data_IF_517776702153
#
_entry.id   IF_517776702153
#
_cell.length_a   1.000
_cell.length_b   1.000
_cell.length_c   1.000
_cell.angle_alpha   90.00
_cell.angle_beta   90.00
_cell.angle_gamma   90.00
#
_symmetry.space_group_name_H-M   'P 1'
#
loop_
_entity.id
_entity.type
_entity.pdbx_description
1 polymer ?
#
# COMPACT_ATOMS: atom_id res chain seq x y z
N UNK A 1 56.78 52.70 11.69
CA UNK A 1 56.34 51.63 12.70
C UNK A 1 55.00 51.11 12.40
N UNK A 2 54.87 50.40 11.20
CA UNK A 2 53.81 50.02 10.96
C UNK A 2 53.16 48.31 9.93
N UNK A 3 54.12 48.04 9.61
CA UNK A 3 54.25 46.61 8.64
C UNK A 3 54.15 45.46 9.47
N UNK A 4 54.90 45.11 10.42
CA UNK A 4 55.06 44.00 11.69
C UNK A 4 53.33 43.91 12.20
N UNK A 5 52.79 44.78 12.21
CA UNK A 5 51.63 44.82 13.19
C UNK A 5 50.41 44.13 12.24
N UNK A 6 50.69 44.79 10.92
CA UNK A 6 49.76 43.53 10.04
C UNK A 6 49.96 42.77 10.10
N UNK A 7 51.27 42.01 9.64
CA UNK A 7 51.57 40.69 9.32
C UNK A 7 51.26 39.82 10.98
N UNK A 8 51.17 40.22 12.01
CA UNK A 8 50.69 39.25 13.15
C UNK A 8 49.36 39.28 13.07
N UNK A 9 48.53 40.40 12.74
CA UNK A 9 46.98 40.37 12.81
C UNK A 9 46.63 39.42 11.74
N UNK A 10 47.35 39.23 10.57
CA UNK A 10 46.89 38.30 9.39
C UNK A 10 47.20 37.46 9.90
N UNK A 11 47.89 36.90 10.34
CA UNK A 11 48.37 35.19 10.53
C UNK A 11 47.59 34.78 11.93
N UNK A 12 47.06 35.66 12.37
CA UNK A 12 45.75 35.10 13.39
C UNK A 12 44.65 35.01 13.03
N UNK A 13 44.25 36.04 12.21
CA UNK A 13 42.94 36.12 11.47
C UNK A 13 42.71 34.96 10.03
N UNK A 14 43.52 34.46 9.51
CA UNK A 14 44.12 33.59 8.53
C UNK A 14 43.23 31.70 8.96
N UNK A 15 43.66 31.36 10.33
CA UNK A 15 43.12 30.46 10.54
C UNK A 15 41.17 30.44 10.79
N UNK A 16 41.07 31.90 10.99
CA UNK A 16 39.16 31.94 11.51
C UNK A 16 38.68 32.46 9.99
N UNK A 17 39.01 32.99 8.61
CA UNK A 17 38.73 32.81 7.54
C UNK A 17 38.67 31.89 6.80
N UNK A 18 39.62 30.45 7.44
CA UNK A 18 39.16 29.71 6.43
C UNK A 18 38.27 28.66 7.36
N UNK A 19 38.26 28.41 8.93
CA UNK A 19 37.10 28.22 9.15
C UNK A 19 35.78 28.44 8.80
N UNK A 20 35.71 29.99 8.51
CA UNK A 20 34.50 30.43 8.14
C UNK A 20 33.84 30.07 6.44
N UNK A 21 35.00 29.94 5.94
CA UNK A 21 34.94 30.09 4.62
C UNK A 21 34.66 27.74 4.58
N UNK A 22 35.00 27.23 5.55
CA UNK A 22 35.06 25.65 5.45
C UNK A 22 33.69 25.43 5.73
N UNK A 23 33.05 26.27 6.97
CA UNK A 23 31.71 25.96 7.40
C UNK A 23 30.83 26.94 6.49
N UNK A 24 30.97 27.54 5.41
CA UNK A 24 30.06 28.38 4.77
C UNK A 24 30.34 27.49 3.31
N UNK A 25 31.54 26.61 2.87
CA UNK A 25 31.53 25.60 1.92
C UNK A 25 30.55 24.60 2.49
N UNK A 26 30.90 23.89 3.21
CA UNK A 26 30.03 22.63 3.61
C UNK A 26 28.61 23.09 4.09
N UNK A 27 28.19 24.14 4.53
CA UNK A 27 27.00 25.22 4.42
C UNK A 27 26.37 24.81 3.47
N UNK A 28 26.64 25.82 2.24
CA UNK A 28 26.26 25.98 0.91
C UNK A 28 25.72 24.26 -0.04
N UNK A 29 27.29 23.40 0.28
CA UNK A 29 26.69 22.27 -0.08
C UNK A 29 25.61 21.29 0.36
N UNK A 30 25.58 21.57 1.27
CA UNK A 30 25.01 20.79 2.87
C UNK A 30 23.39 20.93 2.24
N UNK A 31 23.10 22.38 2.81
CA UNK A 31 22.13 23.00 2.93
C UNK A 31 20.87 22.71 1.49
N UNK A 32 21.49 22.45 0.35
CA UNK A 32 20.60 22.99 -0.72
C UNK A 32 19.86 21.48 -0.52
N UNK A 33 20.77 20.80 -0.32
CA UNK A 33 20.19 18.77 -0.46
C UNK A 33 19.25 19.08 0.78
N UNK A 34 19.67 19.52 2.15
CA UNK A 34 18.40 19.25 3.04
C UNK A 34 17.19 20.03 3.06
N UNK A 35 17.47 21.26 2.47
CA UNK A 35 16.36 22.01 2.47
C UNK A 35 15.07 21.79 1.18
N UNK A 36 15.67 20.98 0.08
CA UNK A 36 15.17 20.41 -1.11
C UNK A 36 14.27 19.51 -0.36
N UNK A 37 14.96 18.23 -0.30
CA UNK A 37 14.28 16.99 1.16
C UNK A 37 13.56 17.48 1.52
N UNK A 38 13.69 18.72 2.91
CA UNK A 38 12.51 19.18 3.48
C UNK A 38 11.28 19.73 2.65
N UNK A 39 11.46 20.29 1.73
CA UNK A 39 10.54 20.59 0.74
C UNK A 39 9.53 19.57 0.36
N UNK A 40 10.39 18.78 -0.48
CA UNK A 40 9.85 17.08 -0.97
C UNK A 40 8.92 16.89 -0.07
N UNK A 41 9.16 16.74 1.42
CA UNK A 41 8.66 15.94 2.57
C UNK A 41 7.37 16.69 2.91
N UNK A 42 7.68 18.36 3.11
CA UNK A 42 6.35 18.79 3.33
C UNK A 42 5.20 18.48 2.31
N UNK A 43 5.81 18.46 1.02
CA UNK A 43 4.77 18.55 -0.09
C UNK A 43 3.86 17.05 -0.22
N UNK A 44 4.71 15.98 0.16
CA UNK A 44 4.48 14.34 0.03
C UNK A 44 3.48 14.61 1.21
N UNK A 45 3.83 15.40 2.49
CA UNK A 45 2.86 15.33 3.88
C UNK A 45 1.55 16.18 3.63
N UNK A 46 1.60 17.25 2.60
CA UNK A 46 -0.02 17.67 1.86
C UNK A 46 -0.65 17.22 0.77
N UNK A 47 0.23 15.88 -0.08
CA UNK A 47 -0.28 15.86 -0.74
C UNK A 47 -0.77 14.19 -0.76
N UNK A 48 -0.14 13.46 0.65
CA UNK A 48 -0.30 11.84 0.76
C UNK A 48 -2.00 11.87 1.12
N UNK A 49 -2.36 12.89 2.10
CA UNK A 49 -4.13 12.38 2.50
C UNK A 49 -5.07 12.71 1.06
N UNK A 50 -4.50 13.30 0.47
CA UNK A 50 -5.27 12.97 -0.88
C UNK A 50 -5.23 12.09 -1.75
N UNK A 51 -3.79 11.76 -1.95
CA UNK A 51 -3.60 10.36 -2.74
C UNK A 51 -4.11 9.22 -2.01
N UNK A 52 -3.72 8.87 -0.60
CA UNK A 52 -4.64 8.35 -0.11
C UNK A 52 -5.98 8.01 0.14
N UNK A 53 -6.64 9.13 0.42
CA UNK A 53 -8.08 9.07 -0.03
C UNK A 53 -8.28 8.39 -1.10
N UNK A 54 -8.17 9.24 -2.43
CA UNK A 54 -8.62 8.60 -3.67
C UNK A 54 -8.24 6.86 -4.21
N UNK A 55 -6.90 7.04 -3.40
CA UNK A 55 -6.52 5.46 -3.93
C UNK A 55 -7.20 4.51 -2.97
N UNK A 56 -7.50 4.77 -2.06
CA UNK A 56 -8.18 4.24 -1.16
C UNK A 56 -9.99 3.72 -1.45
N UNK A 57 -10.57 5.13 -2.13
CA UNK A 57 -11.71 4.70 -2.58
C UNK A 57 -11.56 3.74 -3.89
N UNK A 58 -10.93 4.03 -4.45
CA UNK A 58 -10.83 3.82 -6.10
C UNK A 58 -10.76 1.94 -5.62
N UNK A 59 -10.00 1.46 -4.77
CA UNK A 59 -9.21 0.01 -4.28
C UNK A 59 -10.66 -0.58 -3.52
N UNK A 60 -11.09 -0.02 -2.77
CA UNK A 60 -12.49 0.13 -2.45
C UNK A 60 -13.42 -0.55 -3.48
N UNK A 61 -13.58 0.49 -4.56
CA UNK A 61 -14.88 0.16 -5.46
C UNK A 61 -14.57 -0.99 -6.40
N UNK A 62 -13.59 -1.47 -6.45
CA UNK A 62 -12.88 -2.51 -7.12
C UNK A 62 -12.60 -3.83 -6.54
N UNK A 63 -12.78 -3.96 -5.16
CA UNK A 63 -12.46 -5.01 -4.32
C UNK A 63 -13.69 -5.14 -3.64
N UNK A 64 -14.60 -4.30 -3.46
CA UNK A 64 -15.85 -4.53 -2.93
C UNK A 64 -17.08 -5.72 -4.20
N UNK A 65 -17.38 -6.46 -3.66
CA UNK A 65 -17.95 -7.73 -4.35
C UNK A 65 -19.60 -7.71 -3.76
N UNK A 66 -20.92 -7.66 -4.45
CA UNK A 66 -21.96 -7.92 -3.65
C UNK A 66 -22.22 -9.20 -4.75
N UNK A 67 -22.77 -10.38 -4.14
CA UNK A 67 -23.27 -11.34 -4.86
C UNK A 67 -24.06 -11.80 -3.67
N UNK A 68 -24.76 -13.27 -4.04
CA UNK A 68 -25.72 -14.17 -3.16
C UNK A 68 -25.03 -15.50 -2.83
N UNK A 69 -25.80 -15.34 -1.28
CA UNK A 69 -25.19 -16.76 -0.53
C UNK A 69 -25.22 -17.72 -1.66
N UNK A 70 -24.52 -18.89 -1.57
CA UNK A 70 -25.38 -19.83 -2.83
C UNK A 70 -25.37 -21.16 -2.05
N UNK A 71 -26.16 -20.85 -0.33
CA UNK A 71 -26.41 -21.91 0.88
C UNK A 71 -28.10 -21.34 0.40
N UNK A 72 -28.05 -20.05 1.48
CA UNK A 72 -29.27 -19.19 1.65
C UNK A 72 -29.90 -18.03 0.47
N UNK A 73 -29.50 -17.89 -0.29
CA UNK A 73 -29.53 -16.89 -1.54
C UNK A 73 -29.27 -15.53 -0.92
N UNK A 74 -28.80 -15.27 0.15
CA UNK A 74 -29.07 -13.63 0.98
C UNK A 74 -28.04 -13.05 0.56
N UNK A 75 -28.56 -11.77 -0.29
CA UNK A 75 -27.16 -10.98 -0.79
C UNK A 75 -26.75 -10.21 -0.02
N UNK A 76 -25.52 -10.10 -0.32
CA UNK A 76 -24.52 -8.91 0.71
C UNK A 76 -23.17 -8.73 0.33
N UNK A 77 -22.42 -7.55 0.90
CA UNK A 77 -21.32 -7.55 -0.05
C UNK A 77 -20.04 -7.92 0.91
N UNK A 78 -18.83 -8.32 0.23
CA UNK A 78 -18.00 -8.52 0.84
C UNK A 78 -16.55 -8.10 -0.10
N UNK A 79 -15.35 -8.57 0.60
CA UNK A 79 -14.20 -8.10 -0.12
C UNK A 79 -13.66 -9.09 -1.33
N UNK A 80 -13.43 -8.89 -2.27
CA UNK A 80 -12.57 -9.50 -3.03
C UNK A 80 -11.15 -10.29 -2.54
N UNK A 81 -11.50 -11.72 -2.61
CA UNK A 81 -10.12 -12.28 -1.81
C UNK A 81 -9.50 -12.54 -0.77
N UNK A 82 -10.97 -12.74 0.07
CA UNK A 82 -11.02 -12.49 1.28
C UNK A 82 -12.33 -13.92 1.78
N UNK A 83 -11.86 -14.43 3.16
CA UNK A 83 -12.58 -15.11 3.80
C UNK A 83 -14.03 -14.59 4.27
N UNK A 84 -15.11 -14.87 4.58
CA UNK A 84 -15.87 -14.35 5.19
C UNK A 84 -17.16 -15.33 5.46
N UNK A 85 -18.40 -14.73 6.70
CA UNK A 85 -19.08 -15.85 7.11
C UNK A 85 -20.38 -14.81 6.58
N UNK A 86 -21.36 -15.56 6.01
CA UNK A 86 -22.77 -15.29 5.54
C UNK A 86 -23.00 -14.76 6.94
N UNK A 87 -24.24 -13.70 7.23
CA UNK A 87 -24.04 -13.04 8.31
C UNK A 87 -25.76 -13.77 8.66
N UNK A 88 -26.59 -14.29 7.43
CA UNK A 88 -27.62 -14.69 7.82
C UNK A 88 -27.52 -16.19 7.86
N UNK A 89 -26.84 -17.35 7.26
CA UNK A 89 -26.62 -18.79 7.30
C UNK A 89 -25.36 -19.17 8.48
N UNK A 90 -24.46 -18.28 8.68
CA UNK A 90 -23.31 -18.73 9.38
C UNK A 90 -22.47 -19.47 8.57
N UNK A 91 -22.42 -19.83 7.45
CA UNK A 91 -21.39 -20.37 6.57
C UNK A 91 -20.46 -19.80 5.83
N UNK A 92 -19.07 -20.35 6.25
CA UNK A 92 -18.13 -19.94 5.50
C UNK A 92 -17.71 -19.98 4.11
N UNK A 93 -17.62 -18.84 3.68
CA UNK A 93 -17.81 -18.48 2.21
C UNK A 93 -16.37 -17.86 1.67
N UNK A 94 -15.71 -18.22 0.57
CA UNK A 94 -14.83 -17.90 -0.10
C UNK A 94 -15.04 -16.86 -0.93
N UNK A 95 -14.63 -15.35 -1.08
CA UNK A 95 -14.52 -14.35 -2.43
C UNK A 95 -13.56 -14.47 -3.42
N UNK A 96 -14.28 -14.90 -4.21
CA UNK A 96 -12.92 -14.80 -5.51
C UNK A 96 -13.79 -14.81 -6.93
N UNK A 97 -13.12 -14.16 -7.85
CA UNK A 97 -13.05 -13.91 -9.24
C UNK A 97 -14.50 -12.35 -9.14
N UNK A 98 -15.08 -12.17 -7.83
CA UNK A 98 -15.94 -11.33 -7.94
C UNK A 98 -17.36 -12.32 -7.48
N UNK A 99 -17.54 -13.51 -7.26
CA UNK A 99 -18.83 -14.07 -6.59
C UNK A 99 -17.93 -15.21 -5.11
N UNK A 100 -19.21 -15.40 -5.18
CA UNK A 100 -18.89 -16.42 -3.37
C UNK A 100 -18.75 -17.30 -3.59
N UNK A 101 -17.96 -18.26 -3.29
CA UNK A 101 -18.01 -19.37 -3.07
C UNK A 101 -17.81 -20.16 -2.19
N UNK A 102 -18.33 -21.82 -1.65
CA UNK A 102 -18.29 -22.06 -0.41
C UNK A 102 -16.55 -22.83 -0.44
N UNK A 103 -15.84 -22.78 0.69
CA UNK A 103 -14.73 -23.51 1.55
C UNK A 103 -14.25 -24.70 1.04
N UNK A 104 -14.33 -25.81 -0.14
CA UNK A 104 -14.54 -26.60 0.24
C UNK A 104 -12.97 -27.54 0.02
N UNK A 105 -12.62 -27.97 1.60
CA UNK A 105 -11.64 -28.90 1.58
C UNK A 105 -10.95 -29.53 0.13
N UNK A 106 -9.93 -29.59 -0.02
CA UNK A 106 -9.16 -29.66 -1.20
C UNK A 106 -9.08 -31.53 -1.02
N UNK A 107 -9.99 -31.90 -2.23
CA UNK A 107 -10.44 -33.79 -2.50
C UNK A 107 -11.90 -33.64 -2.55
N UNK A 108 -12.66 -32.78 -2.25
CA UNK A 108 -14.14 -32.90 -2.86
C UNK A 108 -14.68 -33.12 -4.07
N UNK A 109 -14.81 -33.79 -4.89
CA UNK A 109 -15.31 -33.64 -6.30
C UNK A 109 -16.56 -33.70 -6.59
N UNK A 110 -17.11 -32.54 -7.10
CA UNK A 110 -18.56 -32.00 -7.44
C UNK A 110 -19.17 -33.44 -8.32
N UNK A 111 -19.40 -34.78 -8.02
CA UNK A 111 -20.18 -35.31 -8.78
C UNK A 111 -21.67 -35.25 -9.49
N UNK A 112 -21.92 -34.88 -10.79
CA UNK A 112 -23.33 -34.58 -11.08
C UNK A 112 -23.72 -35.64 -10.91
N UNK A 113 -23.99 -36.41 -10.53
CA UNK A 113 -25.04 -38.06 -11.18
C UNK A 113 -25.53 -37.49 -11.91
N UNK A 114 -26.31 -38.49 -13.15
CA UNK A 114 -26.72 -38.71 -14.30
C UNK A 114 -27.29 -39.77 -14.16
N UNK A 115 -28.60 -39.93 -13.93
CA UNK A 115 -29.44 -40.98 -13.81
C UNK A 115 -29.08 -41.92 -15.23
N UNK A 116 -28.30 -43.04 -15.45
CA UNK A 116 -28.62 -43.99 -16.69
C UNK A 116 -29.67 -44.73 -16.55
N UNK A 117 -30.56 -45.10 -17.61
CA UNK A 117 -31.73 -45.70 -17.54
C UNK A 117 -31.79 -47.52 -17.85
N UNK A 118 -31.56 -48.05 -16.98
CA UNK A 118 -31.21 -48.97 -16.91
C UNK A 118 -32.49 -49.95 -17.90
N UNK A 119 -31.95 -50.44 -19.28
CA UNK A 119 -32.87 -51.36 -20.26
C UNK A 119 -32.90 -52.37 -19.74
N UNK A 120 -33.73 -53.01 -18.79
CA UNK A 120 -34.06 -54.14 -18.65
C UNK A 120 -34.17 -55.23 -19.86
N UNK A 121 -33.19 -56.32 -20.19
CA UNK A 121 -33.30 -57.27 -21.02
C UNK A 121 -34.18 -58.28 -20.59
N UNK A 122 -35.64 -58.25 -21.01
CA UNK A 122 -36.45 -59.54 -21.01
C UNK A 122 -36.17 -60.88 -21.84
N UNK A 123 -35.85 -61.98 -21.54
CA UNK A 123 -35.75 -63.25 -21.74
C UNK A 123 -36.80 -63.13 -22.99
#
# INVERSE_FOLDING_TARGET
MSLKTLQLNLANLRPWLTLLAIIWLLGSLGLGWLVNSLVIIIGLLLLAPVVVFFGFRWWLQHNLVGDRCPVCEYEFTGLNNTQLQCPNCGEPLLVQQGHFHRITPEGTIDIKAIEVPSKSLED
#
